data_IF_167339158088
#
_entry.id   IF_167339158088
#
_cell.length_a   1.000
_cell.length_b   1.000
_cell.length_c   1.000
_cell.angle_alpha   90.00
_cell.angle_beta   90.00
_cell.angle_gamma   90.00
#
_symmetry.space_group_name_H-M   'P 1'
#
loop_
_entity.id
_entity.type
_entity.pdbx_description
1 polymer ?
#
# COMPACT_ATOMS: atom_id res chain seq x y z
N UNK A 1 -55.44 1.68 13.20
CA UNK A 1 -53.92 2.00 12.68
C UNK A 1 -53.07 1.00 12.81
N UNK A 2 -53.10 -0.10 12.31
CA UNK A 2 -51.98 -0.80 13.42
C UNK A 2 -50.53 -0.31 12.25
N UNK A 3 -48.75 -0.43 13.36
CA UNK A 3 -47.89 -0.20 12.53
C UNK A 3 -47.39 -1.03 11.43
N UNK A 4 -46.49 -0.55 10.49
CA UNK A 4 -45.91 -1.17 9.83
C UNK A 4 -44.90 -1.73 10.21
N UNK A 5 -44.59 -2.97 10.48
CA UNK A 5 -43.40 -3.83 10.24
C UNK A 5 -41.95 -4.19 9.24
N UNK A 6 -41.30 -2.70 9.29
CA UNK A 6 -40.14 -2.91 8.30
C UNK A 6 -39.63 -4.50 8.47
N UNK A 7 -39.80 -5.33 7.67
CA UNK A 7 -38.91 -6.44 7.44
C UNK A 7 -37.56 -5.82 6.98
N UNK A 8 -36.35 -5.30 7.79
CA UNK A 8 -35.14 -5.27 7.31
C UNK A 8 -34.74 -6.79 6.87
N UNK A 9 -34.58 -6.85 5.47
CA UNK A 9 -33.72 -8.23 5.10
C UNK A 9 -32.28 -8.52 5.70
N UNK A 10 -32.15 -9.29 6.38
CA UNK A 10 -31.23 -10.38 6.82
C UNK A 10 -30.15 -10.32 5.83
N UNK A 11 -29.49 -10.20 4.96
CA UNK A 11 -28.41 -10.32 3.85
C UNK A 11 -27.10 -10.64 4.50
N UNK A 12 -27.31 -11.48 4.94
CA UNK A 12 -25.77 -12.88 5.26
C UNK A 12 -25.28 -12.63 4.13
N UNK A 13 -23.37 -11.87 4.17
CA UNK A 13 -22.48 -12.01 3.15
C UNK A 13 -22.09 -12.80 2.46
N UNK A 14 -22.85 -13.15 1.00
CA UNK A 14 -22.24 -14.47 0.72
C UNK A 14 -20.82 -14.04 0.30
N UNK A 15 -19.95 -15.25 0.84
CA UNK A 15 -19.24 -15.36 0.78
C UNK A 15 -18.53 -15.08 -0.70
N UNK A 16 -18.12 -14.08 -0.90
CA UNK A 16 -17.64 -14.14 -2.69
C UNK A 16 -16.21 -14.85 -2.91
N UNK A 17 -16.45 -15.93 -3.61
CA UNK A 17 -15.13 -16.63 -3.23
C UNK A 17 -14.00 -16.02 -4.04
N UNK A 18 -12.91 -15.24 -3.73
CA UNK A 18 -12.07 -15.16 -4.09
C UNK A 18 -11.56 -15.29 -5.22
N UNK A 19 -10.85 -14.41 -6.17
CA UNK A 19 -9.89 -14.47 -7.26
C UNK A 19 -8.56 -15.16 -7.53
N UNK A 20 -7.76 -14.27 -6.21
CA UNK A 20 -7.13 -15.10 -6.42
C UNK A 20 -6.11 -15.34 -4.94
N UNK A 21 -6.09 -16.36 -4.71
CA UNK A 21 -5.44 -16.84 -3.17
C UNK A 21 -3.66 -17.76 -3.59
N UNK A 22 -3.20 -16.71 -2.49
CA UNK A 22 -1.84 -17.55 -2.61
C UNK A 22 -2.07 -18.23 -1.24
N UNK A 23 -1.33 -19.33 -1.24
CA UNK A 23 -1.30 -20.41 0.08
C UNK A 23 0.27 -20.93 0.46
N UNK A 24 0.45 -20.85 1.91
CA UNK A 24 1.99 -21.03 1.93
C UNK A 24 3.14 -21.56 1.14
N UNK A 25 3.17 -19.92 0.26
CA UNK A 25 4.18 -19.98 -0.74
C UNK A 25 5.58 -19.92 -0.14
N UNK A 26 6.62 -20.83 -0.57
CA UNK A 26 8.04 -20.12 -0.26
C UNK A 26 8.52 -20.23 -1.86
N UNK A 27 9.41 -19.32 -1.91
CA UNK A 27 10.15 -19.11 -3.34
C UNK A 27 11.92 -18.96 -2.90
N UNK A 28 12.54 -19.37 -3.52
CA UNK A 28 14.15 -18.72 -3.71
C UNK A 28 14.20 -17.79 -4.83
N UNK A 29 15.13 -16.80 -4.64
CA UNK A 29 16.03 -16.16 -5.84
C UNK A 29 17.36 -16.41 -5.92
N UNK A 30 17.56 -17.20 -6.80
CA UNK A 30 18.77 -18.21 -7.26
C UNK A 30 19.11 -19.14 -6.06
N UNK A 31 19.89 -18.65 -4.86
CA UNK A 31 20.42 -19.71 -4.21
C UNK A 31 19.57 -19.63 -3.16
N UNK A 32 19.29 -18.69 -2.44
CA UNK A 32 18.67 -17.41 -1.26
C UNK A 32 16.97 -17.48 -1.25
N UNK A 33 16.27 -17.86 -0.26
CA UNK A 33 15.21 -17.73 -0.01
C UNK A 33 14.36 -16.68 -0.07
N UNK A 34 13.79 -16.25 -0.75
CA UNK A 34 13.43 -14.73 -0.97
C UNK A 34 11.76 -14.58 -0.50
N UNK A 35 10.86 -15.52 -0.04
CA UNK A 35 9.61 -15.46 0.24
C UNK A 35 9.73 -16.80 0.81
N UNK A 36 9.20 -16.53 2.08
CA UNK A 36 8.66 -17.73 3.45
C UNK A 36 7.18 -17.34 3.70
N UNK A 37 6.56 -18.46 3.69
CA UNK A 37 5.26 -18.90 3.95
C UNK A 37 4.39 -17.99 4.04
N UNK A 38 4.29 -17.35 2.98
CA UNK A 38 3.79 -16.35 2.37
C UNK A 38 2.08 -16.29 1.86
N UNK A 39 0.97 -15.92 2.83
CA UNK A 39 -0.64 -16.12 2.54
C UNK A 39 -0.91 -14.91 2.20
N UNK A 40 -1.55 -14.86 1.05
CA UNK A 40 -2.65 -13.41 0.56
C UNK A 40 -4.06 -14.27 -0.24
N UNK A 41 -4.91 -13.10 -0.26
CA UNK A 41 -6.27 -13.47 -0.63
C UNK A 41 -6.39 -12.51 -1.14
N UNK A 42 -7.12 -12.33 -2.61
CA UNK A 42 -7.83 -11.23 -3.43
C UNK A 42 -8.87 -11.29 -4.07
N UNK A 43 -10.08 -10.72 -3.68
CA UNK A 43 -11.55 -10.13 -4.07
C UNK A 43 -11.45 -9.95 -5.37
N UNK A 44 -12.69 -10.18 -6.22
CA UNK A 44 -12.70 -9.75 -7.42
C UNK A 44 -12.99 -8.27 -6.65
N UNK A 45 -12.41 -7.73 -8.09
CA UNK A 45 -12.68 -6.18 -7.98
C UNK A 45 -11.57 -5.42 -6.94
N UNK A 46 -11.09 -6.10 -6.15
CA UNK A 46 -10.36 -5.85 -4.78
C UNK A 46 -9.03 -5.23 -5.62
N UNK A 47 -8.49 -3.92 -4.98
CA UNK A 47 -7.28 -3.76 -5.64
C UNK A 47 -6.56 -4.08 -4.26
N UNK A 48 -5.02 -4.87 -4.34
CA UNK A 48 -4.14 -5.08 -3.18
C UNK A 48 -2.83 -4.14 -3.69
N UNK A 49 -1.92 -4.10 -2.28
CA UNK A 49 -0.84 -3.76 -2.48
C UNK A 49 0.12 -4.43 -1.68
N UNK A 50 1.66 -4.85 -2.36
CA UNK A 50 2.10 -5.12 -1.66
C UNK A 50 3.20 -4.51 -1.51
N UNK A 51 3.49 -4.00 -0.01
CA UNK A 51 4.54 -2.54 0.13
C UNK A 51 5.67 -3.22 0.99
N UNK A 52 7.21 -2.63 0.79
CA UNK A 52 8.26 -3.10 1.70
C UNK A 52 9.42 -2.94 0.75
N UNK A 53 10.20 -3.29 2.00
CA UNK A 53 11.97 -2.44 1.67
C UNK A 53 12.09 -3.02 -0.10
N UNK A 54 13.38 -2.72 -0.31
CA UNK A 54 13.93 -3.62 -1.25
C UNK A 54 14.58 -4.50 -0.87
N UNK A 55 14.66 -5.66 -1.70
CA UNK A 55 14.98 -7.20 -1.68
C UNK A 55 13.77 -8.08 -0.36
N UNK A 56 12.90 -7.55 -0.20
CA UNK A 56 11.96 -8.34 0.89
C UNK A 56 11.02 -9.21 0.21
N UNK A 57 11.04 -9.56 -0.87
CA UNK A 57 10.47 -10.70 -2.27
C UNK A 57 9.50 -10.16 -2.45
N UNK A 58 8.72 -9.12 -2.90
CA UNK A 58 7.60 -8.57 -3.63
C UNK A 58 7.80 -8.58 -5.20
N UNK A 59 8.56 -8.37 -5.90
CA UNK A 59 8.38 -8.88 -7.02
C UNK A 59 8.65 -10.63 -7.32
N UNK A 60 9.62 -11.10 -6.46
CA UNK A 60 9.21 -12.53 -6.72
C UNK A 60 7.67 -13.50 -5.96
N UNK A 61 7.13 -12.24 -5.37
CA UNK A 61 5.62 -13.20 -5.42
C UNK A 61 4.84 -12.74 -6.24
N UNK A 62 5.16 -11.53 -6.91
CA UNK A 62 4.60 -10.98 -8.48
C UNK A 62 4.57 -12.08 -9.50
N UNK A 63 6.21 -12.69 -9.46
CA UNK A 63 6.38 -13.23 -10.75
C UNK A 63 6.30 -14.32 -10.63
N UNK A 64 5.68 -14.87 -9.31
CA UNK A 64 4.93 -16.53 -8.90
C UNK A 64 3.75 -16.58 -9.29
N UNK A 65 2.77 -15.25 -8.92
CA UNK A 65 1.55 -15.06 -9.65
C UNK A 65 1.31 -15.47 -11.02
N UNK A 66 2.23 -14.34 -11.55
CA UNK A 66 2.28 -14.66 -13.03
C UNK A 66 2.72 -15.62 -13.88
N UNK A 67 3.58 -16.44 -13.25
CA UNK A 67 4.18 -17.68 -13.74
C UNK A 67 5.56 -17.79 -14.55
N UNK A 68 6.40 -16.94 -13.95
CA UNK A 68 7.69 -16.66 -14.36
C UNK A 68 8.39 -17.19 -12.90
N UNK A 69 8.24 -17.72 -12.37
CA UNK A 69 8.64 -17.75 -11.28
C UNK A 69 8.07 -19.19 -10.36
N UNK A 70 8.82 -20.35 -10.10
CA UNK A 70 8.43 -21.63 -9.63
C UNK A 70 8.22 -21.56 -8.10
N UNK A 71 7.55 -21.76 -7.43
CA UNK A 71 6.68 -22.08 -5.80
C UNK A 71 8.03 -23.15 -5.51
N UNK A 72 8.53 -23.01 -4.47
CA UNK A 72 9.07 -24.42 -3.34
C UNK A 72 7.99 -24.99 -2.75
N UNK A 73 7.03 -24.66 -1.86
CA UNK A 73 6.11 -25.10 -1.36
C UNK A 73 4.58 -24.13 -1.44
N UNK A 74 3.63 -24.87 -0.71
CA UNK A 74 2.26 -23.97 -1.11
C UNK A 74 1.37 -24.24 -2.49
N UNK A 75 0.60 -23.24 -2.37
CA UNK A 75 0.20 -22.84 -3.91
C UNK A 75 -0.56 -21.75 -4.43
N UNK A 76 -0.98 -21.31 -5.75
CA UNK A 76 -1.53 -19.69 -6.25
C UNK A 76 -2.54 -20.22 -7.05
N UNK A 77 -3.59 -20.18 -6.72
CA UNK A 77 -5.01 -20.21 -7.19
C UNK A 77 -5.37 -18.78 -8.05
N UNK A 78 -5.98 -19.32 -8.67
CA UNK A 78 -6.50 -17.93 -9.89
C UNK A 78 -8.21 -18.77 -10.10
N UNK A 79 -9.01 -18.10 -9.83
CA UNK A 79 -10.38 -18.59 -10.21
C UNK A 79 -10.62 -19.76 -9.68
N UNK A 80 -9.99 -20.09 -8.81
CA UNK A 80 -10.45 -21.07 -8.30
C UNK A 80 -9.26 -22.94 -9.21
N UNK A 81 -8.86 -22.08 -10.19
CA UNK A 81 -7.94 -23.07 -10.53
C UNK A 81 -6.44 -22.96 -10.27
N UNK A 82 -5.72 -24.07 -9.99
CA UNK A 82 -4.51 -24.11 -9.79
C UNK A 82 -3.47 -23.87 -10.76
N UNK A 83 -2.77 -22.43 -10.27
CA UNK A 83 -1.62 -22.29 -11.34
C UNK A 83 -0.59 -22.67 -11.20
N UNK A 84 0.05 -22.76 -9.86
CA UNK A 84 1.31 -23.18 -9.23
C UNK A 84 1.45 -24.23 -7.95
N UNK A 85 2.01 -24.98 -8.02
CA UNK A 85 2.28 -25.97 -6.76
C UNK A 85 3.93 -26.46 -7.28
N UNK A 86 4.60 -27.47 -6.24
CA UNK A 86 5.51 -27.90 -6.41
C UNK A 86 5.59 -28.34 -7.89
N UNK A 87 4.84 -29.02 -8.12
CA UNK A 87 5.06 -29.95 -8.98
C UNK A 87 3.62 -29.33 -10.41
N UNK A 88 3.32 -28.52 -10.54
CA UNK A 88 2.60 -27.70 -11.25
C UNK A 88 2.86 -26.14 -11.43
N UNK A 89 3.33 -26.04 -12.83
CA UNK A 89 3.25 -24.44 -13.06
C UNK A 89 2.50 -24.03 -14.66
N UNK A 90 1.36 -23.40 -14.63
CA UNK A 90 0.50 -22.85 -15.80
C UNK A 90 1.99 -21.95 -16.22
N UNK A 91 1.87 -21.80 -17.36
CA UNK A 91 2.93 -20.57 -18.09
C UNK A 91 1.80 -19.74 -18.37
N UNK A 92 2.58 -18.18 -18.28
CA UNK A 92 2.13 -16.92 -18.01
C UNK A 92 0.59 -16.69 -19.27
N UNK A 93 1.08 -17.05 -20.41
CA UNK A 93 -0.08 -16.75 -21.38
C UNK A 93 -1.25 -17.28 -21.17
N UNK A 94 -1.58 -18.70 -20.08
CA UNK A 94 -2.37 -19.33 -19.95
C UNK A 94 -2.59 -19.12 -18.76
N UNK A 95 -2.35 -17.99 -17.89
CA UNK A 95 -3.21 -18.09 -16.42
C UNK A 95 -4.05 -16.65 -16.32
N UNK A 96 -4.66 -16.12 -17.72
CA UNK A 96 -5.20 -15.06 -17.94
C UNK A 96 -5.09 -13.59 -17.18
N UNK A 97 -3.48 -13.64 -16.97
CA UNK A 97 -3.16 -12.26 -15.85
C UNK A 97 -2.44 -11.09 -17.31
N UNK A 98 -2.92 -9.78 -16.49
CA UNK A 98 -1.81 -8.96 -17.03
C UNK A 98 -1.08 -8.48 -15.86
N UNK A 99 0.16 -7.97 -17.27
CA UNK A 99 1.49 -7.56 -16.38
C UNK A 99 1.81 -6.08 -16.82
N UNK A 100 2.44 -5.42 -16.10
CA UNK A 100 2.76 -3.85 -16.10
C UNK A 100 4.19 -4.46 -15.39
N UNK A 101 5.48 -3.90 -16.33
CA UNK A 101 6.48 -4.17 -15.73
C UNK A 101 7.19 -2.55 -15.30
N UNK A 102 8.12 -2.40 -14.72
CA UNK A 102 8.34 -1.27 -13.87
C UNK A 102 9.28 -0.48 -15.21
N UNK A 103 10.04 -1.31 -16.15
CA UNK A 103 10.55 -0.42 -17.47
C UNK A 103 9.28 -0.47 -18.43
N UNK A 104 7.99 -0.47 -17.94
CA UNK A 104 6.93 -0.51 -19.03
C UNK A 104 7.33 -1.56 -20.24
N UNK A 105 8.33 -2.05 -20.46
CA UNK A 105 9.07 -3.10 -21.09
C UNK A 105 7.92 -3.06 -22.74
N UNK A 106 7.79 -1.78 -23.26
CA UNK A 106 7.41 -1.13 -24.38
C UNK A 106 7.99 -1.66 -25.90
N UNK A 107 7.64 -2.52 -26.75
CA UNK A 107 8.60 -2.64 -27.76
C UNK A 107 8.79 -1.34 -28.71
N UNK A 108 10.19 -0.93 -28.01
CA UNK A 108 10.42 0.49 -28.76
C UNK A 108 10.70 0.62 -30.51
N UNK A 109 10.41 -0.75 -31.49
CA UNK A 109 10.13 -0.90 -32.95
C UNK A 109 8.84 -0.79 -33.37
N UNK A 110 7.67 -0.56 -32.23
CA UNK A 110 6.29 -0.64 -32.47
C UNK A 110 5.40 0.39 -32.32
N UNK A 111 4.90 1.06 -33.11
CA UNK A 111 3.97 1.79 -32.68
C UNK A 111 3.08 2.28 -31.14
N UNK A 112 2.46 3.05 -30.15
CA UNK A 112 1.21 2.70 -29.52
C UNK A 112 0.74 1.55 -29.81
N UNK A 113 -0.37 1.93 -30.98
CA UNK A 113 -1.49 0.85 -31.51
C UNK A 113 -0.76 -0.39 -31.82
N UNK A 114 0.41 -0.83 -32.34
CA UNK A 114 1.06 -2.22 -32.38
C UNK A 114 1.18 -2.66 -30.53
N UNK A 115 1.97 -1.47 -30.39
CA UNK A 115 2.12 -2.71 -28.71
C UNK A 115 0.78 -3.20 -27.95
N UNK A 116 -0.21 -2.28 -27.72
CA UNK A 116 -1.30 -2.35 -27.37
C UNK A 116 -2.00 -3.68 -28.39
N UNK A 117 -1.68 -3.47 -29.85
CA UNK A 117 -2.32 -5.03 -30.62
C UNK A 117 -1.57 -6.25 -30.19
N UNK A 118 -0.01 -6.04 -29.76
CA UNK A 118 0.89 -7.10 -29.35
C UNK A 118 0.61 -7.97 -27.96
N UNK A 119 -0.68 -7.44 -27.53
CA UNK A 119 -1.48 -8.30 -25.95
C UNK A 119 -2.34 -8.99 -27.00
N UNK A 120 -2.88 -8.85 -27.71
CA UNK A 120 -4.30 -9.54 -28.64
C UNK A 120 -4.08 -10.61 -30.13
N UNK A 121 -3.18 -11.53 -30.01
CA UNK A 121 -3.02 -12.51 -31.30
C UNK A 121 -3.53 -13.67 -31.15
N UNK A 122 -4.65 -13.56 -30.16
CA UNK A 122 -5.60 -14.90 -30.33
C UNK A 122 -6.89 -14.16 -30.79
N UNK A 123 -7.46 -12.88 -31.22
CA UNK A 123 -8.34 -12.49 -31.34
C UNK A 123 -8.29 -11.97 -32.85
N UNK A 124 -9.92 -12.25 -33.78
CA UNK A 124 -9.74 -11.96 -34.63
C UNK A 124 -8.94 -10.60 -35.75
N UNK A 125 -8.85 -10.29 -36.58
CA UNK A 125 -8.23 -8.48 -37.18
C UNK A 125 -9.30 -7.51 -36.82
N UNK A 126 -10.41 -7.89 -36.91
CA UNK A 126 -11.74 -7.21 -36.53
C UNK A 126 -12.01 -6.64 -35.01
N UNK A 127 -11.76 -7.89 -34.57
CA UNK A 127 -12.27 -7.46 -32.72
C UNK A 127 -11.27 -6.72 -32.41
N UNK A 128 -9.28 -6.98 -33.01
CA UNK A 128 -8.50 -6.36 -32.40
C UNK A 128 -8.09 -5.22 -32.90
N UNK A 129 -9.22 -4.97 -33.74
CA UNK A 129 -9.13 -3.47 -33.65
C UNK A 129 -10.06 -2.35 -33.20
N UNK A 130 -10.75 -2.84 -32.88
CA UNK A 130 -11.78 -2.02 -31.91
C UNK A 130 -11.34 -2.41 -30.76
N UNK A 131 -10.93 -3.44 -29.73
CA UNK A 131 -10.09 -3.16 -28.94
C UNK A 131 -9.08 -2.52 -28.78
N UNK A 132 -8.29 -2.33 -29.75
CA UNK A 132 -7.58 -1.31 -29.55
C UNK A 132 -7.99 -0.08 -30.01
N UNK A 133 -8.93 0.47 -30.37
CA UNK A 133 -9.23 1.42 -30.31
C UNK A 133 -10.09 1.94 -29.11
N UNK A 134 -10.64 0.93 -28.41
CA UNK A 134 -11.10 1.16 -27.38
C UNK A 134 -10.32 1.48 -26.60
N UNK A 135 -9.14 0.74 -26.10
CA UNK A 135 -8.19 0.96 -24.98
C UNK A 135 -7.40 2.80 -25.33
N UNK A 136 -7.02 2.92 -26.61
CA UNK A 136 -6.82 4.43 -27.48
C UNK A 136 -7.20 5.23 -26.52
N UNK A 137 -8.85 4.70 -26.85
CA UNK A 137 -10.09 6.39 -26.44
C UNK A 137 -9.79 6.75 -24.76
N UNK A 138 -9.88 5.18 -24.40
CA UNK A 138 -10.11 5.18 -22.49
C UNK A 138 -8.88 5.35 -21.82
N UNK A 139 -7.95 5.40 -22.36
CA UNK A 139 -6.35 5.34 -22.13
C UNK A 139 -5.63 7.27 -22.90
N UNK A 140 -6.87 8.05 -23.40
CA UNK A 140 -6.52 9.20 -24.12
C UNK A 140 -5.24 9.41 -25.18
N UNK A 141 -5.23 7.90 -25.16
CA UNK A 141 -3.73 8.29 -26.55
C UNK A 141 -4.58 8.36 -27.79
N UNK A 142 -5.40 8.52 -28.14
CA UNK A 142 -5.85 8.45 -29.65
C UNK A 142 -4.93 9.59 -30.78
N UNK A 143 -4.82 10.24 -29.83
CA UNK A 143 -3.83 11.13 -30.75
C UNK A 143 -2.32 10.57 -31.13
N UNK A 144 -2.02 9.92 -30.25
CA UNK A 144 -0.36 9.26 -30.28
C UNK A 144 -0.37 8.17 -30.42
N UNK A 145 -1.60 7.48 -31.10
CA UNK A 145 -1.49 6.01 -31.95
C UNK A 145 -0.25 5.69 -32.84
N UNK A 146 0.02 6.68 -33.75
CA UNK A 146 1.05 5.97 -34.79
C UNK A 146 2.64 6.43 -34.10
N UNK A 147 2.25 7.04 -32.95
CA UNK A 147 4.10 7.49 -32.25
C UNK A 147 4.48 6.22 -31.57
N UNK A 148 5.97 6.47 -31.51
CA UNK A 148 6.61 5.19 -31.38
C UNK A 148 7.36 5.55 -29.55
N UNK A 149 7.59 4.54 -28.54
CA UNK A 149 7.93 4.52 -26.99
C UNK A 149 8.78 6.12 -27.08
N UNK A 150 9.82 6.15 -27.98
CA UNK A 150 10.67 6.80 -27.36
C UNK A 150 10.49 8.74 -27.60
N UNK A 151 8.91 8.82 -28.29
CA UNK A 151 8.29 9.96 -28.91
C UNK A 151 6.79 10.24 -27.70
N UNK A 152 7.29 9.47 -26.32
CA UNK A 152 6.06 9.91 -25.30
C UNK A 152 7.15 10.24 -24.11
N UNK A 153 6.49 11.04 -23.32
CA UNK A 153 6.43 11.23 -21.95
C UNK A 153 6.51 9.91 -21.00
N UNK A 154 7.46 9.75 -19.72
CA UNK A 154 7.00 8.79 -19.08
C UNK A 154 5.74 7.97 -18.60
N UNK A 155 4.46 9.18 -18.66
CA UNK A 155 3.46 8.82 -17.86
C UNK A 155 2.15 8.32 -19.10
N UNK A 156 2.90 9.01 -20.60
CA UNK A 156 2.05 7.94 -21.99
C UNK A 156 2.68 6.76 -22.07
N UNK A 157 3.85 6.46 -21.73
CA UNK A 157 4.25 5.27 -22.46
C UNK A 157 3.63 4.44 -20.79
N UNK A 158 3.71 4.89 -19.23
CA UNK A 158 3.10 3.99 -18.33
C UNK A 158 1.46 3.57 -19.10
N UNK A 159 0.68 4.78 -19.50
CA UNK A 159 -0.99 4.61 -20.10
C UNK A 159 -0.70 3.60 -21.51
N UNK A 160 0.26 3.06 -22.21
CA UNK A 160 0.66 2.79 -22.91
C UNK A 160 1.16 0.65 -22.29
N UNK A 161 1.52 0.52 -21.61
CA UNK A 161 1.90 -0.66 -20.82
C UNK A 161 0.63 -0.78 -20.61
N UNK A 162 -0.33 -0.24 -19.79
CA UNK A 162 -1.66 -0.66 -19.06
C UNK A 162 -2.37 -0.97 -20.17
N UNK A 163 -2.56 -0.29 -21.06
CA UNK A 163 -3.78 -0.13 -22.12
C UNK A 163 -3.10 -1.80 -23.03
N UNK A 164 -1.73 -2.33 -23.27
CA UNK A 164 -1.51 -3.47 -23.13
C UNK A 164 -1.66 -4.61 -22.52
N UNK A 165 -1.58 -4.43 -21.43
CA UNK A 165 -2.09 -5.38 -20.62
C UNK A 165 -3.46 -5.66 -19.75
N UNK A 166 -4.40 -4.73 -20.39
CA UNK A 166 -5.98 -4.63 -19.73
C UNK A 166 -6.73 -4.72 -21.52
N UNK A 167 -5.83 -4.64 -22.49
CA UNK A 167 -6.50 -4.84 -23.94
C UNK A 167 -7.17 -6.36 -24.20
N UNK A 168 -6.73 -7.40 -23.43
CA UNK A 168 -6.76 -8.93 -23.58
C UNK A 168 -8.06 -9.11 -22.30
N UNK A 169 -8.21 -8.18 -21.79
CA UNK A 169 -9.32 -8.41 -20.73
C UNK A 169 -9.00 -9.33 -19.60
N UNK A 170 -7.93 -9.17 -18.81
CA UNK A 170 -7.56 -10.09 -17.88
C UNK A 170 -8.18 -10.28 -17.02
N UNK A 171 -7.89 -12.02 -16.14
CA UNK A 171 -8.69 -12.10 -14.70
C UNK A 171 -8.33 -10.80 -13.97
N UNK A 172 -6.95 -10.97 -13.95
CA UNK A 172 -6.04 -10.18 -12.91
C UNK A 172 -5.22 -9.16 -13.66
N UNK A 173 -4.52 -8.07 -13.34
CA UNK A 173 -3.52 -7.08 -13.66
C UNK A 173 -3.02 -7.69 -12.66
N UNK A 174 -1.31 -7.37 -12.82
CA UNK A 174 -0.24 -7.44 -12.12
C UNK A 174 0.72 -6.21 -12.20
N UNK A 175 1.17 -5.51 -11.49
CA UNK A 175 1.86 -4.16 -11.70
C UNK A 175 3.25 -4.35 -10.57
N UNK A 176 4.10 -4.41 -11.57
CA UNK A 176 5.67 -4.39 -10.80
C UNK A 176 6.36 -2.80 -11.12
N UNK A 177 6.19 -1.83 -9.31
CA UNK A 177 6.91 -1.06 -9.63
C UNK A 177 6.34 0.26 -10.48
N UNK A 178 4.65 0.02 -10.83
CA UNK A 178 4.46 0.98 -12.05
C UNK A 178 4.72 2.54 -12.21
N UNK A 179 5.09 3.31 -11.36
CA UNK A 179 4.99 4.95 -10.91
C UNK A 179 6.48 5.19 -10.27
N UNK A 180 7.72 4.14 -10.85
CA UNK A 180 8.61 4.59 -10.08
C UNK A 180 9.33 5.56 -10.47
N UNK A 181 9.68 5.16 -11.81
CA UNK A 181 9.81 6.45 -12.86
C UNK A 181 9.31 7.70 -13.48
N UNK A 182 8.13 8.00 -12.66
CA UNK A 182 7.56 9.18 -12.45
C UNK A 182 7.91 10.48 -11.70
N UNK A 183 7.94 11.92 -12.19
CA UNK A 183 8.17 12.60 -11.12
C UNK A 183 7.31 12.53 -10.05
N UNK A 184 6.91 13.22 -9.15
CA UNK A 184 6.03 13.47 -7.75
C UNK A 184 4.80 13.64 -8.03
N UNK A 185 4.88 15.06 -8.74
CA UNK A 185 2.96 15.59 -8.97
C UNK A 185 2.85 14.31 -10.35
N UNK A 186 3.33 14.24 -11.25
CA UNK A 186 2.92 13.02 -12.07
C UNK A 186 2.79 11.61 -11.56
N UNK A 187 3.16 11.35 -10.44
CA UNK A 187 3.04 10.11 -10.02
C UNK A 187 1.83 9.58 -8.95
N UNK A 188 1.60 10.80 -7.84
CA UNK A 188 0.59 11.53 -7.15
C UNK A 188 -1.01 10.94 -8.37
N UNK A 189 -0.98 11.82 -9.46
CA UNK A 189 -1.86 12.25 -10.36
C UNK A 189 -2.09 11.04 -11.23
N UNK A 190 -1.31 10.48 -11.66
CA UNK A 190 -1.03 8.64 -12.56
C UNK A 190 -1.57 7.62 -11.44
N UNK A 191 -0.99 7.65 -10.32
CA UNK A 191 -2.04 6.54 -9.32
C UNK A 191 -3.57 6.89 -9.10
N UNK A 192 -3.96 7.89 -8.89
CA UNK A 192 -5.22 8.92 -9.00
C UNK A 192 -5.85 8.16 -9.90
N UNK A 193 -5.26 8.35 -10.94
CA UNK A 193 -6.22 8.42 -12.68
C UNK A 193 -6.43 6.69 -13.02
N UNK A 194 -5.00 5.97 -12.16
CA UNK A 194 -5.04 4.03 -12.48
C UNK A 194 -6.46 3.76 -11.81
N UNK A 195 -6.26 3.89 -10.54
CA UNK A 195 -7.45 3.14 -9.29
C UNK A 195 -8.56 4.12 -9.71
N UNK A 196 -9.17 4.87 -10.26
CA UNK A 196 -9.95 5.30 -11.27
C UNK A 196 -10.64 4.18 -12.05
N UNK A 197 -9.59 4.37 -12.91
CA UNK A 197 -10.00 3.41 -13.88
C UNK A 197 -10.21 1.83 -13.86
N UNK A 198 -9.21 1.58 -12.59
CA UNK A 198 -9.46 0.02 -11.90
C UNK A 198 -10.87 -0.25 -11.55
N UNK A 199 -11.12 0.89 -10.93
CA UNK A 199 -12.36 0.90 -9.69
C UNK A 199 -13.68 0.63 -10.92
N UNK A 200 -13.58 1.76 -12.00
CA UNK A 200 -15.03 1.86 -12.99
C UNK A 200 -14.82 0.65 -13.77
N UNK A 201 -14.05 -0.22 -14.04
CA UNK A 201 -14.01 -1.16 -14.71
C UNK A 201 -13.85 -2.58 -13.81
N UNK A 202 -14.01 -3.10 -12.22
CA UNK A 202 -13.98 -3.91 -11.90
C UNK A 202 -12.89 -4.42 -12.15
N UNK A 203 -11.90 -3.76 -12.07
CA UNK A 203 -10.55 -4.84 -12.25
C UNK A 203 -9.71 -5.10 -10.94
N UNK A 204 -9.75 -6.40 -11.00
CA UNK A 204 -8.73 -6.73 -9.91
C UNK A 204 -7.18 -6.78 -9.80
N UNK A 205 -6.52 -6.64 -9.11
CA UNK A 205 -5.28 -5.80 -9.00
C UNK A 205 -4.33 -6.27 -7.95
N UNK A 206 -2.92 -6.45 -8.48
CA UNK A 206 -1.85 -6.56 -7.45
C UNK A 206 -0.96 -5.65 -7.46
N UNK A 207 -0.55 -4.79 -6.83
CA UNK A 207 0.57 -4.10 -6.88
C UNK A 207 1.80 -3.96 -6.49
N UNK A 208 3.02 -4.37 -6.30
CA UNK A 208 3.67 -3.92 -5.79
C UNK A 208 4.58 -2.60 -5.79
N UNK A 209 5.05 -1.97 -4.83
CA UNK A 209 6.23 -0.92 -4.24
C UNK A 209 6.74 -0.62 -3.21
N UNK A 210 7.65 -0.29 -2.98
CA UNK A 210 8.50 0.38 -2.15
C UNK A 210 8.07 1.95 -1.66
N UNK A 211 6.52 2.71 -2.16
CA UNK A 211 6.59 3.54 -2.11
C UNK A 211 5.23 3.99 -0.95
N UNK A 212 4.43 3.79 0.00
CA UNK A 212 3.83 4.19 1.06
C UNK A 212 2.43 5.34 -0.07
N UNK A 213 3.46 6.08 -0.95
CA UNK A 213 1.53 6.85 -1.61
C UNK A 213 1.06 6.11 -2.24
N UNK A 214 1.95 5.40 -3.07
CA UNK A 214 1.53 4.72 -3.97
C UNK A 214 0.44 3.74 -3.76
N UNK A 215 1.11 2.84 -2.48
CA UNK A 215 0.16 1.68 -1.96
C UNK A 215 -1.24 2.63 -1.55
N UNK A 216 -1.11 3.59 -0.67
CA UNK A 216 -2.09 4.11 -0.27
C UNK A 216 -3.11 4.54 -1.20
N UNK A 217 -2.74 5.07 -2.76
CA UNK A 217 -3.52 6.02 -3.18
C UNK A 217 -4.51 4.94 -4.42
N UNK A 218 -4.01 3.52 -4.43
CA UNK A 218 -4.21 2.48 -4.81
C UNK A 218 -4.90 1.25 -4.12
N UNK A 219 -4.39 0.54 -3.04
CA UNK A 219 -4.71 -0.35 -2.18
C UNK A 219 -6.13 0.17 -1.63
N UNK A 220 -7.02 -0.68 -1.54
CA UNK A 220 -8.02 -1.48 -1.11
C UNK A 220 -7.76 -1.94 0.65
N UNK A 221 -6.45 -2.89 0.77
CA UNK A 221 -5.73 -3.45 1.23
C UNK A 221 -4.22 -3.43 0.95
N UNK A 222 -3.42 -3.37 1.77
CA UNK A 222 -2.03 -3.15 1.80
C UNK A 222 -1.14 -4.35 2.68
N UNK A 223 -0.58 -5.24 1.81
CA UNK A 223 0.30 -6.36 2.52
C UNK A 223 2.03 -5.42 3.06
N UNK A 224 2.15 -5.46 4.52
CA UNK A 224 3.50 -5.41 4.42
C UNK A 224 4.61 -6.08 4.30
N UNK A 225 5.60 -6.17 4.10
CA UNK A 225 6.58 -7.12 3.91
C UNK A 225 7.85 -6.75 4.58
N UNK A 226 8.28 -7.82 5.08
CA UNK A 226 9.35 -7.80 5.77
C UNK A 226 10.34 -8.98 5.62
N UNK A 227 11.41 -9.12 5.27
CA UNK A 227 12.30 -10.65 5.23
C UNK A 227 12.01 -11.52 4.98
N UNK A 228 10.84 -11.67 3.34
CA UNK A 228 9.95 -12.61 2.67
C UNK A 228 9.03 -12.89 3.15
N UNK A 229 8.27 -12.35 4.45
CA UNK A 229 6.97 -12.61 4.89
C UNK A 229 6.02 -11.64 5.07
N UNK A 230 4.74 -11.38 4.43
CA UNK A 230 3.87 -10.67 5.24
C UNK A 230 3.47 -10.40 6.43
N UNK A 231 3.77 -9.27 7.08
CA UNK A 231 3.84 -8.75 8.53
C UNK A 231 2.79 -8.26 9.03
N UNK A 232 2.09 -7.69 7.90
CA UNK A 232 0.58 -7.07 8.60
C UNK A 232 0.13 -6.80 7.20
N UNK A 233 -1.24 -7.05 7.12
CA UNK A 233 -2.48 -7.49 6.33
C UNK A 233 -3.73 -6.40 6.91
N UNK A 234 -3.70 -5.30 5.77
CA UNK A 234 -4.87 -4.43 6.78
C UNK A 234 -4.82 -3.19 5.55
N UNK A 235 -5.90 -2.39 6.14
CA UNK A 235 -6.35 -0.80 5.18
C UNK A 235 -5.26 -0.15 5.65
N UNK A 236 -4.74 0.61 4.48
CA UNK A 236 -3.95 1.46 4.82
C UNK A 236 -4.11 2.73 6.20
N UNK A 237 -5.66 2.73 6.44
CA UNK A 237 -5.48 3.46 7.96
C UNK A 237 -5.34 2.65 8.40
N UNK A 238 -5.50 1.31 8.90
CA UNK A 238 -5.33 0.30 9.91
C UNK A 238 -3.49 0.36 9.68
N UNK A 239 -3.60 -0.01 8.90
CA UNK A 239 -1.50 0.16 8.84
C UNK A 239 -1.12 1.98 9.37
N UNK A 240 -1.16 2.83 9.28
CA UNK A 240 -0.79 3.74 9.85
C UNK A 240 -0.95 4.00 11.96
N UNK A 241 -2.37 3.87 11.31
CA UNK A 241 -3.36 4.04 13.18
C UNK A 241 -3.07 2.67 14.31
N UNK A 242 -3.18 1.53 13.79
CA UNK A 242 -2.88 0.02 14.22
C UNK A 242 -2.10 -0.36 13.94
N UNK A 243 -0.48 0.15 13.61
CA UNK A 243 0.46 -0.84 13.41
C UNK A 243 0.97 -2.19 14.29
N UNK A 244 0.78 -3.38 13.98
CA UNK A 244 1.16 -4.74 14.61
C UNK A 244 2.39 -4.56 15.33
N UNK A 245 3.47 -4.23 15.19
CA UNK A 245 5.24 -4.11 15.27
C UNK A 245 5.72 -2.60 15.21
N UNK A 246 7.08 -2.54 16.08
CA UNK A 246 7.50 -1.14 15.87
C UNK A 246 7.98 -1.30 14.24
N UNK A 247 8.46 -1.99 13.59
CA UNK A 247 8.21 -1.96 11.80
C UNK A 247 7.81 -1.16 11.35
N UNK A 248 6.58 -1.86 11.07
CA UNK A 248 5.43 -1.16 10.61
C UNK A 248 5.06 -0.07 10.98
N UNK A 249 5.14 0.13 12.13
CA UNK A 249 5.02 1.85 12.42
C UNK A 249 6.19 2.65 12.47
N UNK A 250 7.13 2.27 12.08
CA UNK A 250 8.48 3.06 11.46
C UNK A 250 8.75 2.94 10.00
N UNK A 251 7.74 1.99 9.05
CA UNK A 251 8.18 1.86 8.02
C UNK A 251 6.59 2.54 7.30
N UNK A 252 5.39 2.71 8.07
CA UNK A 252 4.14 3.55 7.54
C UNK A 252 3.98 4.70 7.81
N UNK A 253 4.97 5.28 8.55
CA UNK A 253 4.74 7.02 8.70
C UNK A 253 5.65 7.60 9.68
N UNK A 254 6.19 8.54 10.00
CA UNK A 254 7.03 8.82 11.04
C UNK A 254 6.30 9.08 12.62
N UNK A 255 7.33 8.49 13.11
CA UNK A 255 6.54 8.51 14.75
C UNK A 255 7.79 8.80 15.58
N UNK A 256 7.33 8.95 16.92
CA UNK A 256 8.35 8.57 18.07
C UNK A 256 7.84 7.76 19.15
N UNK A 257 8.67 6.80 19.90
CA UNK A 257 7.85 5.84 20.85
C UNK A 257 8.55 6.66 22.19
N UNK A 258 7.82 6.59 23.20
CA UNK A 258 7.34 7.06 24.82
C UNK A 258 7.90 6.13 25.09
N UNK A 259 8.85 6.28 25.96
CA UNK A 259 8.64 4.48 27.15
C UNK A 259 7.58 5.39 28.44
N UNK A 260 6.82 4.40 28.73
CA UNK A 260 5.64 4.68 29.57
C UNK A 260 5.00 3.17 30.60
N UNK A 261 4.09 3.36 31.32
CA UNK A 261 3.78 2.24 32.48
C UNK A 261 2.26 2.27 32.04
N UNK A 262 1.45 1.09 31.91
CA UNK A 262 -0.18 1.06 32.15
C UNK A 262 0.04 1.60 33.60
N UNK A 263 -1.50 2.32 33.32
CA UNK A 263 -1.88 2.41 34.73
C UNK A 263 -3.39 1.49 34.62
N UNK A 264 -3.85 1.05 33.45
CA UNK A 264 -5.31 0.67 33.18
C UNK A 264 -5.04 -0.40 31.79
N UNK A 265 -6.31 -0.40 32.32
CA UNK A 265 -6.19 -1.43 30.39
C UNK A 265 -6.71 -0.65 29.35
N UNK A 266 -6.47 0.46 29.08
CA UNK A 266 -6.41 1.93 28.50
C UNK A 266 -6.10 3.06 28.38
N UNK A 267 -5.01 3.07 29.91
CA UNK A 267 -3.91 3.86 29.67
C UNK A 267 -2.73 3.86 29.93
N UNK A 268 -1.96 4.84 29.64
CA UNK A 268 -0.47 4.50 29.66
C UNK A 268 0.09 6.34 30.49
N UNK A 269 0.97 6.22 31.64
CA UNK A 269 1.43 7.29 32.07
C UNK A 269 2.92 6.91 31.69
N UNK A 270 3.26 8.57 30.29
CA UNK A 270 4.06 8.62 30.21
C UNK A 270 5.22 10.02 30.82
N UNK A 271 6.35 10.28 30.07
CA UNK A 271 7.05 11.16 31.02
C UNK A 271 6.26 13.12 30.39
N UNK A 272 5.48 12.58 29.72
CA UNK A 272 4.68 13.81 29.05
C UNK A 272 3.24 13.89 29.37
N UNK A 273 2.96 12.92 30.57
CA UNK A 273 1.70 12.97 31.24
C UNK A 273 0.93 11.71 30.62
N UNK A 274 -0.55 11.50 31.15
CA UNK A 274 -1.14 10.28 31.19
C UNK A 274 -1.95 9.97 29.72
N UNK A 275 -1.87 9.57 29.24
CA UNK A 275 -2.53 8.92 27.77
C UNK A 275 -3.52 7.87 27.85
N UNK A 276 -4.60 7.95 27.02
CA UNK A 276 -5.52 6.92 27.26
C UNK A 276 -6.41 6.83 26.08
N UNK A 277 -6.69 5.41 25.40
CA UNK A 277 -8.16 5.60 24.19
C UNK A 277 -9.07 4.72 24.73
N UNK A 278 -9.97 4.90 23.44
CA UNK A 278 -11.29 3.88 23.98
C UNK A 278 -10.90 2.35 24.04
N UNK A 279 -10.13 2.00 23.58
CA UNK A 279 -9.28 0.68 22.78
C UNK A 279 -8.50 0.25 24.53
N UNK A 280 -9.18 -1.26 24.12
CA UNK A 280 -7.92 -1.81 25.43
C UNK A 280 -6.85 -1.98 24.58
N UNK A 281 -5.65 -1.89 25.62
CA UNK A 281 -4.54 -2.63 25.00
C UNK A 281 -4.53 -4.11 25.70
N UNK A 282 -3.64 -4.94 24.75
CA UNK A 282 -3.69 -6.21 25.24
C UNK A 282 -2.55 -6.82 26.11
N UNK A 283 -1.68 -6.10 27.03
CA UNK A 283 -1.08 -5.79 28.03
C UNK A 283 -1.11 -5.64 29.49
N UNK A 284 -0.95 -5.91 30.26
CA UNK A 284 -1.04 -6.27 31.93
C UNK A 284 -0.73 -5.06 32.43
N UNK A 285 -1.91 -4.81 33.11
CA UNK A 285 -1.54 -3.45 34.09
C UNK A 285 -0.29 -3.48 34.83
N UNK A 286 0.67 -2.52 34.86
CA UNK A 286 1.84 -2.22 35.11
C UNK A 286 3.24 -2.69 34.75
N UNK A 287 2.65 -3.05 33.16
CA UNK A 287 3.80 -3.24 31.90
C UNK A 287 4.64 -2.57 31.48
N UNK A 288 5.85 -2.72 31.15
CA UNK A 288 6.51 -1.06 30.81
C UNK A 288 6.66 -1.52 29.47
N UNK A 289 6.01 -0.47 28.24
CA UNK A 289 5.80 -0.16 27.11
C UNK A 289 6.37 1.24 26.51
N UNK A 290 6.69 1.02 24.87
CA UNK A 290 6.57 2.44 23.90
C UNK A 290 5.43 2.09 23.46
N UNK A 291 5.28 3.61 24.08
CA UNK A 291 3.85 4.16 23.01
C UNK A 291 4.19 4.62 22.17
N UNK A 292 3.63 4.97 20.91
CA UNK A 292 3.53 5.59 19.06
C UNK A 292 3.27 6.98 19.42
N UNK A 293 4.09 7.78 19.49
CA UNK A 293 3.21 9.09 18.82
C UNK A 293 3.29 9.44 17.58
N UNK A 294 2.51 9.98 16.83
CA UNK A 294 2.82 10.62 15.28
C UNK A 294 2.65 12.03 15.44
N UNK A 295 3.13 12.50 14.29
CA UNK A 295 2.94 14.14 14.39
C UNK A 295 1.64 14.46 14.00
N UNK A 296 0.95 13.55 13.92
CA UNK A 296 -0.54 14.59 13.97
C UNK A 296 -1.25 14.20 15.40
N UNK A 297 -0.93 13.73 16.40
CA UNK A 297 -1.06 13.60 17.46
C UNK A 297 -0.64 14.52 18.51
N UNK A 298 0.27 15.59 18.54
CA UNK A 298 1.00 16.63 18.59
C UNK A 298 0.29 17.91 18.05
N UNK A 299 -1.11 18.37 18.86
CA UNK A 299 -1.37 19.45 18.71
C UNK A 299 -0.91 21.00 19.22
N UNK A 300 -0.98 22.00 18.70
CA UNK A 300 -0.45 23.64 19.04
C UNK A 300 -1.52 23.72 19.54
N UNK A 301 -0.94 24.14 21.15
CA UNK A 301 -2.32 24.58 22.38
C UNK A 301 -1.08 25.85 23.33
N UNK A 302 -2.00 26.96 22.59
CA UNK A 302 -1.27 27.61 23.34
C UNK A 302 -1.18 27.98 24.87
N UNK A 303 -1.89 26.78 25.31
CA UNK A 303 -2.53 26.49 27.12
C UNK A 303 -1.95 25.12 27.33
N UNK A 304 -1.47 24.53 26.55
CA UNK A 304 -1.36 23.10 26.61
C UNK A 304 0.16 23.08 27.58
N UNK A 305 0.02 21.92 28.10
CA UNK A 305 1.02 21.10 29.61
C UNK A 305 2.48 20.80 28.99
N UNK A 306 2.55 20.38 27.48
CA UNK A 306 4.06 20.47 27.43
C UNK A 306 4.46 21.97 26.57
N UNK A 307 5.42 21.83 27.06
CA UNK A 307 6.49 22.84 26.71
C UNK A 307 7.79 22.45 26.27
N UNK A 308 7.75 23.01 24.86
CA UNK A 308 9.20 22.36 23.83
C UNK A 308 9.82 23.61 23.16
N UNK A 309 10.86 23.47 22.74
CA UNK A 309 11.43 24.38 21.94
C UNK A 309 11.20 23.57 20.52
N UNK A 310 11.81 24.68 19.26
CA UNK A 310 11.34 23.74 18.31
C UNK A 310 12.72 24.09 17.26
N UNK A 311 13.49 22.69 17.14
CA UNK A 311 14.72 22.68 17.02
C UNK A 311 15.24 21.78 15.37
N UNK A 312 13.84 21.80 14.27
CA UNK A 312 13.89 21.85 13.32
C UNK A 312 12.62 21.82 13.02
N UNK A 313 12.42 23.07 11.39
CA UNK A 313 11.42 23.32 10.82
C UNK A 313 11.51 22.47 9.45
N UNK A 314 10.60 22.04 8.66
CA UNK A 314 10.17 21.72 7.55
C UNK A 314 9.40 21.95 6.39
N UNK A 315 8.92 22.77 5.91
CA UNK A 315 7.88 23.21 5.21
C UNK A 315 7.32 21.97 4.28
N UNK A 316 5.81 22.09 4.08
CA UNK A 316 5.20 20.90 3.46
C UNK A 316 4.50 21.66 2.80
N UNK A 317 4.21 22.77 2.37
CA UNK A 317 3.18 23.59 1.74
C UNK A 317 1.85 24.15 2.59
N UNK A 318 1.05 23.37 3.20
CA UNK A 318 -0.02 23.46 3.90
C UNK A 318 0.37 23.79 4.70
N UNK A 319 1.22 22.63 5.38
CA UNK A 319 1.20 22.62 6.89
C UNK A 319 3.32 22.42 6.93
N UNK A 320 3.56 22.61 8.36
CA UNK A 320 4.56 22.60 8.93
C UNK A 320 5.43 21.29 9.60
N UNK A 321 6.30 20.22 9.24
CA UNK A 321 6.99 19.46 9.86
C UNK A 321 7.94 20.30 10.98
N UNK A 322 7.50 19.70 12.57
CA UNK A 322 8.16 20.88 13.31
C UNK A 322 9.12 18.91 14.02
N UNK A 323 10.11 19.50 14.36
CA UNK A 323 10.54 18.76 15.62
C UNK A 323 10.68 19.28 16.82
N UNK A 324 10.01 19.40 17.80
CA UNK A 324 10.41 20.03 18.69
C UNK A 324 11.12 18.98 19.84
N UNK A 325 11.73 19.84 21.10
CA UNK A 325 12.31 19.28 22.25
C UNK A 325 11.96 19.69 23.56
N UNK A 326 11.58 18.72 24.16
CA UNK A 326 10.66 19.41 25.60
C UNK A 326 11.88 19.77 26.63
N UNK A 327 11.53 20.24 27.51
CA UNK A 327 12.78 20.77 28.76
C UNK A 327 12.72 19.24 29.58
N UNK A 328 12.31 18.29 29.24
CA UNK A 328 12.98 16.59 29.76
C UNK A 328 13.69 16.21 28.47
N UNK A 329 14.01 16.76 27.75
CA UNK A 329 15.14 16.55 26.46
C UNK A 329 13.95 15.37 25.61
N UNK A 330 12.60 14.95 25.93
CA UNK A 330 12.43 14.22 24.94
C UNK A 330 12.36 14.62 23.31
N UNK A 331 12.14 14.29 21.96
CA UNK A 331 12.19 14.81 21.20
C UNK A 331 10.40 14.36 20.33
N UNK A 332 9.63 15.16 19.89
CA UNK A 332 8.52 14.89 19.37
C UNK A 332 9.06 15.38 17.76
N UNK A 333 7.77 14.73 16.97
CA UNK A 333 7.40 15.00 15.59
C UNK A 333 6.26 16.01 15.93
N UNK A 334 5.73 16.74 15.11
CA UNK A 334 4.47 17.84 14.85
C UNK A 334 4.07 18.48 13.69
N UNK A 335 3.14 18.10 13.59
CA UNK A 335 2.42 18.85 12.18
C UNK A 335 1.51 19.82 12.20
N UNK A 336 1.86 20.87 11.75
CA UNK A 336 1.10 22.35 12.54
C UNK A 336 0.39 22.60 11.02
N UNK A 337 -0.30 23.19 10.77
CA UNK A 337 -0.83 24.22 9.39
C UNK A 337 -0.06 25.24 9.37
N UNK A 338 0.71 25.36 8.43
CA UNK A 338 1.54 26.48 7.89
C UNK A 338 1.08 27.86 8.02
N UNK A 339 -0.04 28.22 8.89
CA UNK A 339 0.14 29.40 9.48
C UNK A 339 0.23 29.66 11.10
N UNK A 340 0.86 28.77 11.34
CA UNK A 340 1.52 28.58 12.76
C UNK A 340 2.57 27.98 12.45
N UNK A 341 3.66 29.71 12.49
CA UNK A 341 5.07 29.49 11.58
C UNK A 341 5.60 30.06 12.95
N UNK A 342 6.50 28.62 13.41
CA UNK A 342 7.47 29.26 14.22
C UNK A 342 8.94 29.21 13.61
N UNK A 343 9.88 30.20 14.44
CA UNK A 343 11.12 29.76 13.91
C UNK A 343 11.96 28.80 14.95
N UNK A 344 13.16 28.17 14.44
CA UNK A 344 13.93 27.42 15.25
C UNK A 344 14.57 28.19 16.52
N UNK A 345 14.31 27.71 17.69
CA UNK A 345 14.54 28.44 19.18
C UNK A 345 13.06 28.57 19.61
N UNK A 346 12.04 29.44 18.85
CA UNK A 346 10.92 29.18 19.82
C UNK A 346 10.24 28.25 20.56
N UNK A 347 9.69 29.03 21.76
CA UNK A 347 8.95 28.09 22.68
C UNK A 347 7.84 27.62 22.39
N UNK A 348 7.51 26.38 21.98
CA UNK A 348 5.72 26.41 21.93
C UNK A 348 5.56 25.55 23.15
N UNK A 349 3.83 25.60 22.98
CA UNK A 349 3.16 24.57 23.74
C UNK A 349 2.25 23.77 23.22
N UNK A 350 2.46 22.60 23.47
CA UNK A 350 1.47 21.63 22.88
C UNK A 350 0.92 20.24 24.02
N UNK A 351 -0.59 19.68 23.41
CA UNK A 351 -1.08 19.56 23.80
C UNK A 351 -0.93 17.83 23.38
N UNK A 352 -0.70 16.32 23.49
CA UNK A 352 -1.19 15.23 23.25
C UNK A 352 -2.61 14.76 23.18
N UNK A 353 -3.11 14.69 21.81
CA UNK A 353 -3.92 13.93 21.76
C UNK A 353 -4.21 12.80 20.91
N UNK A 354 -4.35 12.29 21.34
CA UNK A 354 -3.77 10.33 20.70
C UNK A 354 -5.30 9.85 20.71
N UNK A 355 -5.34 9.56 19.52
CA UNK A 355 -6.82 8.67 19.42
C UNK A 355 -7.09 7.23 19.58
N UNK A 356 -5.50 6.67 18.66
CA UNK A 356 -5.36 5.30 18.91
C UNK A 356 -4.51 5.20 19.43
N UNK A 357 -4.26 4.70 20.80
CA UNK A 357 -3.05 4.36 21.24
C UNK A 357 -2.73 3.36 21.14
N UNK A 358 -1.55 3.23 21.04
CA UNK A 358 -0.78 2.12 19.70
C UNK A 358 0.23 1.98 20.82
N UNK A 359 0.83 0.81 21.89
CA UNK A 359 1.94 0.62 22.64
C UNK A 359 2.42 -1.20 22.26
N UNK A 360 3.67 -1.07 21.99
CA UNK A 360 4.54 -2.01 21.90
C UNK A 360 5.36 -2.50 23.62
N UNK A 361 5.34 -3.64 23.76
CA UNK A 361 6.32 -4.40 25.08
C UNK A 361 8.06 -3.56 24.74
N UNK A 362 7.98 -2.97 25.52
CA UNK A 362 9.54 -2.75 26.01
C UNK A 362 10.51 -3.83 25.73
N UNK A 363 11.14 -4.19 24.39
CA UNK A 363 12.05 -5.67 24.75
C UNK A 363 13.11 -5.44 25.20
N UNK A 364 12.66 -6.18 26.30
CA UNK A 364 13.89 -6.59 27.58
C UNK A 364 15.27 -6.85 26.92
N UNK A 365 15.87 -6.17 26.71
CA UNK A 365 17.46 -6.25 26.09
C UNK A 365 18.07 -7.90 27.16
N UNK A 366 18.38 -8.91 26.84
CA UNK A 366 18.59 -9.44 27.25
C UNK A 366 20.48 -9.07 28.11
N UNK A 367 20.52 -9.22 28.91
CA UNK A 367 22.24 -8.63 29.73
C UNK A 367 22.88 -9.54 29.20
#
# INVERSE_FOLDING_TARGET
MAPIQSHQSDRSPVATRPLLEVRNISCNYELERAVFDLSLTVNRGEQVCLLGPSGCGKTTVLRAIAGFHPVLTGGIFINDQQVSAVDVMVPPEARRVGMVFQDHALFPHLSVQKNIASGLHQVSARDRKEAVADMLERMGLTRHAKRYPHELSGGQQQRVALARALAPRPLLLLMDEPFSNLDQELRERMGQEVSDMLKENDITCVMVTHDQNDAFALGDKVGVMEDGAIVQWDTPYNLYHRPQNHFVADFIGSGVFLEGALYSVNGVTTALGDLSSETALDWIVGSQVEVLIRPDDVIYDPQGPVKAQVIRRAFKGAEIMYTLRTSSQITLLALFPSHANFEIGDEVSVRLEVDHLVAFPKESIPE
#
